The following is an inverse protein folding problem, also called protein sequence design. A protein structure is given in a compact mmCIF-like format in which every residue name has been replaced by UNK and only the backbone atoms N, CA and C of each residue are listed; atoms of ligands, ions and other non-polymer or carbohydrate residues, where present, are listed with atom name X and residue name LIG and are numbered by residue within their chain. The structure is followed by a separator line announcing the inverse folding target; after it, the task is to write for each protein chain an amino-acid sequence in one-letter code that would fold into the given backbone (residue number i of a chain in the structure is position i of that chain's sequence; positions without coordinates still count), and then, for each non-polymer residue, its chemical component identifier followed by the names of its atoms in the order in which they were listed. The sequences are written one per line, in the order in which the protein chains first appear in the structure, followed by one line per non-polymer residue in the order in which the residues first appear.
data_IF_724032049818
#
_entry.id   IF_724032049818
#
_cell.length_a   1.000
_cell.length_b   1.000
_cell.length_c   1.000
_cell.angle_alpha   90.00
_cell.angle_beta   90.00
_cell.angle_gamma   90.00
#
_symmetry.space_group_name_H-M   'P 1'
#
loop_
_entity.id
_entity.type
_entity.pdbx_description
1 polymer ?
#
# COMPACT_ATOMS: atom_id res chain seq x y z
N UNK A 1 -43.08 8.22 -7.00
CA UNK A 1 -42.75 9.21 -5.95
C UNK A 1 -40.73 8.95 -5.88
N UNK A 2 -40.12 8.53 -7.08
CA UNK A 2 -39.08 8.03 -6.53
C UNK A 2 -38.14 8.89 -5.51
N UNK A 3 -37.74 8.83 -3.69
CA UNK A 3 -36.79 9.51 -3.40
C UNK A 3 -35.48 8.88 -3.11
N UNK A 4 -35.06 7.89 -4.50
CA UNK A 4 -33.90 7.08 -3.90
C UNK A 4 -33.14 7.65 -5.48
N UNK A 5 -32.20 8.32 -5.41
CA UNK A 5 -31.14 8.61 -6.26
C UNK A 5 -29.81 9.59 -6.05
N UNK A 6 -30.04 10.51 -5.56
CA UNK A 6 -28.15 11.39 -5.22
C UNK A 6 -27.53 10.52 -4.21
N UNK A 7 -27.78 9.84 -2.89
CA UNK A 7 -27.11 9.15 -2.42
C UNK A 7 -26.41 8.16 -3.00
N UNK A 8 -27.31 6.81 -3.29
CA UNK A 8 -26.36 5.77 -3.64
C UNK A 8 -26.32 6.10 -5.38
N UNK A 9 -25.82 6.99 -6.03
CA UNK A 9 -25.26 7.27 -7.27
C UNK A 9 -23.96 7.93 -6.72
N UNK A 10 -23.84 8.99 -5.32
CA UNK A 10 -22.66 9.08 -5.18
C UNK A 10 -21.48 7.99 -5.02
N UNK A 11 -22.26 7.18 -3.78
CA UNK A 11 -21.66 6.13 -3.33
C UNK A 11 -21.15 5.46 -4.36
N UNK A 12 -21.51 4.91 -5.20
CA UNK A 12 -21.28 4.11 -6.46
C UNK A 12 -20.39 4.85 -7.29
N UNK A 13 -20.27 5.95 -7.16
CA UNK A 13 -19.41 6.54 -7.74
C UNK A 13 -17.59 6.32 -7.25
N UNK A 14 -18.18 6.45 -5.91
CA UNK A 14 -16.39 6.54 -4.97
C UNK A 14 -16.15 5.36 -4.90
N UNK A 15 -17.19 3.99 -4.95
CA UNK A 15 -16.77 2.55 -5.38
C UNK A 15 -15.70 2.47 -6.68
N UNK A 16 -16.53 2.97 -8.28
CA UNK A 16 -16.12 2.77 -9.05
C UNK A 16 -14.93 3.41 -9.29
N UNK A 17 -14.56 4.80 -8.56
CA UNK A 17 -13.51 5.60 -8.78
C UNK A 17 -12.26 4.48 -7.82
N UNK A 18 -12.38 3.99 -7.00
CA UNK A 18 -11.71 3.35 -6.09
C UNK A 18 -11.38 2.09 -7.23
N UNK A 19 -12.10 1.58 -7.42
CA UNK A 19 -11.87 0.26 -7.94
C UNK A 19 -11.29 0.59 -9.30
N UNK A 20 -11.32 1.90 -10.17
CA UNK A 20 -10.30 1.90 -11.15
C UNK A 20 -8.85 2.40 -10.59
N UNK A 21 -9.15 2.96 -10.00
CA UNK A 21 -7.31 3.52 -9.12
C UNK A 21 -6.77 1.99 -8.71
N UNK A 22 -7.48 0.92 -8.47
CA UNK A 22 -7.04 -0.48 -7.62
C UNK A 22 -6.43 -1.27 -9.19
N UNK A 23 -7.08 -0.93 -10.15
CA UNK A 23 -7.13 -1.78 -11.28
C UNK A 23 -6.05 -1.21 -11.99
N UNK A 24 -5.72 -0.02 -11.99
CA UNK A 24 -4.70 1.10 -12.41
C UNK A 24 -3.40 0.76 -11.78
N UNK A 25 -3.37 0.34 -10.83
CA UNK A 25 -1.77 0.33 -9.97
C UNK A 25 -1.69 -1.09 -9.68
N UNK A 26 -2.82 -2.32 -9.48
CA UNK A 26 -2.25 -3.40 -9.03
C UNK A 26 -1.37 -4.41 -9.79
N UNK A 27 -1.48 -4.35 -10.71
CA UNK A 27 0.18 -4.81 -11.85
C UNK A 27 1.28 -4.39 -11.37
N UNK A 28 2.02 -3.05 -11.01
CA UNK A 28 2.84 -2.16 -10.43
C UNK A 28 3.34 -2.85 -9.29
N UNK A 29 2.32 -2.70 -8.80
CA UNK A 29 2.29 -3.46 -6.77
C UNK A 29 2.84 -5.06 -7.09
N UNK A 30 2.31 -5.55 -7.93
CA UNK A 30 2.08 -6.68 -7.74
C UNK A 30 3.64 -7.27 -8.40
N UNK A 31 4.22 -6.63 -9.33
CA UNK A 31 5.04 -6.50 -9.98
C UNK A 31 6.25 -6.75 -8.76
N UNK A 32 6.44 -5.56 -8.28
CA UNK A 32 7.09 -4.59 -6.93
C UNK A 32 7.40 -6.17 -6.20
N UNK A 33 6.11 -6.45 -5.19
CA UNK A 33 6.48 -7.57 -4.42
C UNK A 33 7.34 -8.79 -5.46
N UNK A 34 6.94 -9.30 -6.26
CA UNK A 34 7.41 -10.02 -6.73
C UNK A 34 8.97 -10.13 -6.87
N UNK A 35 10.02 -8.82 -7.30
CA UNK A 35 10.74 -8.67 -7.42
C UNK A 35 11.35 -8.89 -5.82
N UNK A 36 11.01 -7.58 -4.73
CA UNK A 36 11.48 -7.56 -4.11
C UNK A 36 11.86 -8.97 -2.91
N UNK A 37 10.44 -10.04 -2.80
CA UNK A 37 10.54 -11.35 -2.32
C UNK A 37 11.53 -12.36 -3.26
N UNK A 38 11.87 -11.96 -3.99
CA UNK A 38 12.41 -12.84 -5.27
C UNK A 38 11.79 -13.76 -5.43
N UNK A 39 10.41 -13.95 -5.29
CA UNK A 39 9.26 -14.71 -5.96
C UNK A 39 9.67 -15.50 -7.29
N UNK A 40 10.03 -17.27 -7.42
CA UNK A 40 10.44 -17.65 -8.53
C UNK A 40 9.20 -18.13 -9.51
N UNK A 41 9.89 -17.58 -10.52
CA UNK A 41 9.07 -17.37 -12.15
C UNK A 41 8.02 -18.60 -11.73
N UNK A 42 8.04 -19.94 -11.76
CA UNK A 42 6.84 -20.99 -11.27
C UNK A 42 5.74 -20.84 -10.58
N UNK A 43 6.42 -20.09 -9.48
CA UNK A 43 5.21 -19.69 -8.34
C UNK A 43 4.27 -18.35 -9.11
N UNK A 44 5.12 -17.28 -9.68
CA UNK A 44 4.10 -16.60 -10.60
C UNK A 44 2.81 -16.98 -11.53
N UNK A 45 4.02 -18.45 -12.26
CA UNK A 45 2.93 -18.55 -13.18
C UNK A 45 1.71 -19.67 -12.71
N UNK A 46 1.71 -20.23 -11.19
CA UNK A 46 1.09 -20.25 -10.72
C UNK A 46 -0.18 -19.63 -10.54
N UNK A 47 0.27 -18.62 -9.98
CA UNK A 47 -0.68 -17.42 -9.56
C UNK A 47 -1.46 -16.84 -10.60
N UNK A 48 -0.66 -16.96 -12.21
CA UNK A 48 -1.30 -16.45 -13.27
C UNK A 48 -2.23 -17.66 -13.98
N UNK A 49 -1.95 -18.56 -13.57
CA UNK A 49 -3.17 -19.87 -14.10
C UNK A 49 -4.00 -20.00 -13.26
N UNK A 50 -3.90 -19.46 -11.82
CA UNK A 50 -5.02 -19.75 -10.98
C UNK A 50 -5.83 -18.71 -11.02
N UNK A 51 -5.61 -18.06 -11.74
CA UNK A 51 -6.47 -16.38 -11.78
C UNK A 51 -6.77 -15.22 -10.21
N UNK A 52 -5.23 -16.16 -10.16
CA UNK A 52 -5.54 -15.18 -8.25
C UNK A 52 -4.74 -13.34 -8.41
N UNK A 53 -5.77 -12.94 -8.18
CA UNK A 53 -4.91 -11.30 -8.51
C UNK A 53 -4.32 -11.04 -6.82
N UNK A 54 -3.60 -9.52 -6.76
CA UNK A 54 -3.20 -9.15 -5.67
C UNK A 54 -3.63 -9.51 -4.64
N UNK A 55 -5.11 -9.51 -4.12
CA UNK A 55 -5.93 -9.50 -3.11
C UNK A 55 -5.61 -11.48 -2.14
N UNK A 56 -6.01 -11.81 -3.61
CA UNK A 56 -5.69 -13.32 -3.09
C UNK A 56 -4.53 -13.76 -2.65
N UNK A 57 -2.99 -13.22 -3.70
CA UNK A 57 -2.04 -13.32 -2.99
C UNK A 57 -1.52 -12.90 -1.69
N UNK A 58 -2.21 -11.88 -0.98
CA UNK A 58 -1.78 -11.58 -0.06
C UNK A 58 -2.46 -11.89 1.09
N UNK A 59 -3.83 -12.22 0.88
CA UNK A 59 -5.11 -12.65 1.67
C UNK A 59 -4.58 -13.41 2.82
N UNK A 60 -3.37 -14.27 3.08
CA UNK A 60 -2.74 -15.00 4.49
C UNK A 60 -2.07 -14.26 4.79
N UNK A 61 -1.82 -13.12 4.71
CA UNK A 61 -0.61 -12.58 5.29
C UNK A 61 0.96 -12.84 5.56
N UNK A 62 0.71 -13.70 4.90
CA UNK A 62 2.12 -14.55 4.56
C UNK A 62 3.66 -13.23 3.64
N UNK A 63 2.74 -13.48 2.54
CA UNK A 63 3.43 -12.66 1.61
C UNK A 63 4.10 -11.29 2.43
N UNK A 64 2.73 -10.42 3.18
CA UNK A 64 2.86 -9.43 3.85
C UNK A 64 3.81 -9.75 4.96
N UNK A 65 4.19 -10.36 5.46
CA UNK A 65 5.00 -10.50 6.31
C UNK A 65 6.73 -11.17 6.07
N UNK A 66 6.65 -11.32 4.96
CA UNK A 66 8.00 -11.81 4.28
C UNK A 66 8.19 -10.37 3.85
N UNK A 67 7.63 -9.35 3.44
CA UNK A 67 7.73 -7.95 2.95
C UNK A 67 8.28 -7.18 4.27
N UNK A 68 7.52 -7.59 5.78
CA UNK A 68 7.97 -6.86 6.82
C UNK A 68 9.53 -7.77 7.73
N UNK A 69 9.40 -8.43 7.02
CA UNK A 69 10.57 -9.16 7.90
C UNK A 69 12.29 -9.08 7.10
N UNK A 70 11.97 -8.32 5.99
CA UNK A 70 13.14 -7.85 4.99
C UNK A 70 13.49 -6.14 5.90
N UNK A 71 12.94 -5.94 6.63
CA UNK A 71 12.99 -4.52 7.57
C UNK A 71 14.32 -4.66 8.31
N UNK A 72 15.38 -3.51 8.59
CA UNK A 72 16.11 -3.86 9.33
C UNK A 72 15.74 -3.66 10.81
N UNK A 73 14.57 -3.96 11.55
CA UNK A 73 14.24 -3.66 12.89
C UNK A 73 14.26 -4.87 13.66
N UNK A 74 14.35 -5.00 14.64
CA UNK A 74 14.28 -5.97 15.66
C UNK A 74 13.01 -6.07 16.11
N UNK A 75 13.03 -7.48 16.64
CA UNK A 75 11.63 -8.00 17.29
C UNK A 75 10.54 -7.71 16.39
N UNK A 76 10.83 -7.40 15.18
CA UNK A 76 9.49 -6.96 14.18
C UNK A 76 8.23 -8.23 14.47
N UNK A 77 6.73 -8.05 14.62
CA UNK A 77 5.78 -8.78 14.60
C UNK A 77 6.01 -10.04 13.57
N UNK A 78 6.13 -9.32 12.29
CA UNK A 78 6.17 -10.27 11.02
C UNK A 78 7.01 -11.56 11.24
N UNK A 79 7.49 -11.55 12.35
CA UNK A 79 8.56 -13.26 12.25
C UNK A 79 8.22 -14.27 13.16
N UNK A 80 6.96 -13.74 13.51
CA UNK A 80 6.03 -14.79 14.40
C UNK A 80 4.78 -15.43 13.24
N UNK A 81 4.75 -15.23 12.34
CA UNK A 81 3.82 -15.39 11.39
C UNK A 81 4.05 -17.07 11.00
N UNK A 82 2.14 -17.47 10.65
CA UNK A 82 2.22 -18.75 10.66
C UNK A 82 1.51 -19.29 9.21
N UNK A 83 1.81 -19.76 8.39
CA UNK A 83 1.25 -20.32 7.29
C UNK A 83 0.21 -21.61 8.03
N UNK A 84 -1.10 -20.58 7.85
CA UNK A 84 -2.52 -21.47 7.87
C UNK A 84 -3.33 -20.73 7.32
N UNK A 85 -4.19 -22.19 6.73
CA UNK A 85 -6.05 -21.73 6.56
C UNK A 85 -7.12 -21.50 7.61
N UNK A 86 -6.21 -21.25 8.46
CA UNK A 86 -7.27 -20.83 9.61
C UNK A 86 -7.65 -18.91 9.31
N UNK A 87 -8.71 -18.82 9.09
CA UNK A 87 -8.94 -17.25 9.07
C UNK A 87 -8.87 -16.56 10.43
N UNK A 88 -8.53 -17.17 11.47
CA UNK A 88 -8.16 -15.93 12.82
C UNK A 88 -6.52 -16.28 12.51
N UNK A 89 -5.34 -16.96 11.74
CA UNK A 89 -4.12 -16.91 11.99
C UNK A 89 -3.93 -16.00 10.56
N UNK A 90 -4.71 -15.86 9.25
CA UNK A 90 -4.29 -15.21 8.26
C UNK A 90 -4.91 -13.43 8.64
N UNK A 91 -5.73 -13.69 9.47
CA UNK A 91 -5.98 -12.01 9.85
C UNK A 91 -4.74 -11.58 10.95
N UNK A 92 -4.38 -12.66 11.80
CA UNK A 92 -3.46 -12.02 12.88
C UNK A 92 -1.73 -11.92 11.35
N UNK A 93 -1.73 -12.78 11.07
CA UNK A 93 -0.36 -12.19 10.12
C UNK A 93 -0.22 -11.07 9.48
N UNK A 94 -2.20 -10.58 8.98
CA UNK A 94 -2.22 -9.24 8.63
C UNK A 94 -1.91 -8.22 9.05
N UNK A 95 -2.22 -8.79 10.32
CA UNK A 95 -2.30 -7.56 11.86
C UNK A 95 -0.54 -7.48 12.03
N UNK A 96 0.46 -8.42 11.99
CA UNK A 96 1.74 -8.03 11.87
C UNK A 96 2.45 -7.12 11.23
N UNK A 97 2.13 -7.35 9.84
CA UNK A 97 2.27 -6.30 8.82
C UNK A 97 2.11 -4.68 9.39
N UNK A 98 1.06 -4.94 10.03
CA UNK A 98 0.53 -3.39 9.90
C UNK A 98 0.94 -2.79 11.43
N UNK A 99 1.13 -3.86 12.25
CA UNK A 99 1.93 -3.20 12.85
C UNK A 99 3.49 -2.47 12.73
N UNK A 100 4.19 -3.72 11.87
CA UNK A 100 5.30 -3.23 11.36
C UNK A 100 5.21 -1.84 10.58
N UNK A 101 3.82 -1.72 9.64
CA UNK A 101 3.79 -0.39 9.22
C UNK A 101 3.66 0.84 10.11
N UNK A 102 3.29 0.57 11.19
CA UNK A 102 3.17 1.66 12.20
C UNK A 102 4.28 2.10 12.86
N UNK A 103 5.13 0.92 12.93
CA UNK A 103 6.56 1.29 13.60
C UNK A 103 7.29 1.88 12.96
N UNK A 104 7.26 1.54 11.58
CA UNK A 104 8.39 2.50 10.78
C UNK A 104 7.75 3.76 10.05
N UNK A 105 6.93 3.93 10.82
CA UNK A 105 5.77 5.81 10.78
C UNK A 105 5.68 5.66 9.46
N UNK A 106 4.69 4.72 8.78
CA UNK A 106 3.89 4.74 8.03
C UNK A 106 2.26 5.70 8.73
N UNK A 107 1.89 7.01 8.13
CA UNK A 107 0.76 7.67 8.38
C UNK A 107 -0.44 6.95 8.91
N UNK A 108 -1.16 7.48 9.64
CA UNK A 108 -2.56 6.06 9.93
C UNK A 108 -3.39 6.19 8.59
N UNK A 109 -3.68 7.30 8.01
CA UNK A 109 -4.34 7.13 6.90
C UNK A 109 -4.13 6.78 6.16
N UNK A 110 -2.99 6.28 5.71
CA UNK A 110 -2.22 5.65 5.02
C UNK A 110 -2.61 4.09 5.10
N UNK A 111 -2.31 3.48 6.18
CA UNK A 111 -2.48 1.91 6.49
C UNK A 111 -4.17 1.54 6.15
N UNK A 112 -4.24 0.32 6.15
CA UNK A 112 -5.39 -0.65 5.47
C UNK A 112 -5.55 -1.15 6.76
N UNK A 113 -6.62 -1.69 7.01
CA UNK A 113 -7.17 -2.69 8.37
C UNK A 113 -7.76 -4.20 8.08
N UNK A 114 -7.36 -4.93 8.65
CA UNK A 114 -7.52 -6.12 8.32
C UNK A 114 -8.53 -6.56 7.59
N UNK A 115 -9.94 -6.14 7.47
CA UNK A 115 -10.96 -6.53 7.26
C UNK A 115 -10.66 -5.81 5.48
N UNK A 116 -10.59 -5.01 5.14
CA UNK A 116 -9.97 -4.46 3.82
C UNK A 116 -9.34 -5.15 2.87
N UNK A 117 -8.35 -5.82 3.69
CA UNK A 117 -7.81 -7.19 2.79
C UNK A 117 -8.64 -8.42 2.64
N UNK A 118 -8.48 -9.04 3.61
CA UNK A 118 -9.46 -10.29 4.29
C UNK A 118 -10.61 -10.32 3.72
N UNK A 119 -11.74 -9.62 4.15
CA UNK A 119 -13.01 -9.77 3.28
C UNK A 119 -13.22 -8.46 2.10
N UNK A 120 -11.66 -8.03 1.52
CA UNK A 120 -11.89 -7.30 0.52
C UNK A 120 -12.85 -5.93 0.41
N UNK A 121 -12.61 -5.06 1.49
CA UNK A 121 -13.47 -4.23 1.99
C UNK A 121 -13.06 -2.63 1.13
N UNK A 122 -11.95 -2.51 1.28
CA UNK A 122 -10.99 -1.34 -0.24
C UNK A 122 -9.78 -2.07 -0.39
N UNK A 123 -10.17 -2.61 -1.34
CA UNK A 123 -8.34 -3.47 -2.38
C UNK A 123 -7.73 -1.79 -2.79
N UNK A 124 -8.35 -0.65 -2.73
CA UNK A 124 -7.46 0.32 -3.04
C UNK A 124 -6.71 0.95 -2.04
N UNK A 125 -7.34 1.04 -0.61
CA UNK A 125 -6.33 1.23 0.59
C UNK A 125 -4.95 0.35 1.02
N UNK A 126 -5.02 -1.12 0.38
CA UNK A 126 -4.27 -1.92 0.20
C UNK A 126 -2.75 -1.35 -0.48
N UNK A 127 -3.43 -0.88 -1.89
CA UNK A 127 -2.33 -0.32 -2.61
C UNK A 127 -1.76 0.99 -2.14
N UNK A 128 -2.29 1.76 -1.45
CA UNK A 128 -1.78 3.34 -0.68
C UNK A 128 -0.54 2.68 0.43
N UNK A 129 -1.17 1.70 0.75
CA UNK A 129 -0.48 1.34 2.32
C UNK A 129 1.30 0.51 1.85
N UNK A 130 0.63 -0.18 0.58
CA UNK A 130 1.88 -0.69 -0.06
C UNK A 130 2.52 0.28 -0.66
N UNK A 131 1.96 1.36 -1.34
CA UNK A 131 3.31 2.59 -1.57
C UNK A 131 3.99 2.93 -0.59
N UNK A 132 3.52 3.54 0.08
CA UNK A 132 3.87 3.87 1.50
C UNK A 132 4.86 3.28 2.40
N UNK A 133 4.44 1.94 2.45
CA UNK A 133 5.74 0.95 2.75
C UNK A 133 6.81 0.66 1.87
N UNK A 134 6.65 0.82 0.28
CA UNK A 134 7.91 0.91 -0.53
C UNK A 134 8.94 2.32 -0.17
N UNK A 135 8.54 3.25 -0.03
CA UNK A 135 9.21 4.16 0.20
C UNK A 135 9.46 4.41 1.71
N UNK A 136 8.76 3.82 2.83
CA UNK A 136 9.60 3.86 3.82
C UNK A 136 10.61 2.53 4.11
N UNK A 137 10.46 1.31 3.70
CA UNK A 137 11.76 0.42 3.51
C UNK A 137 12.37 0.63 2.61
N UNK A 138 12.69 1.57 1.72
CA UNK A 138 13.75 2.30 0.76
C UNK A 138 14.55 3.18 1.45
N UNK A 139 13.77 3.99 2.37
CA UNK A 139 14.48 5.00 3.26
C UNK A 139 15.40 4.37 4.34
N UNK A 140 14.80 2.71 4.97
CA UNK A 140 15.21 2.18 6.00
C UNK A 140 16.38 1.19 5.22
N UNK A 141 16.18 0.61 3.96
CA UNK A 141 17.13 -0.45 3.76
C UNK A 141 17.28 -0.36 2.34
N UNK A 142 17.61 0.13 1.41
CA UNK A 142 18.09 0.87 0.18
C UNK A 142 18.57 -0.43 -0.31
N UNK A 143 18.83 -1.97 0.27
CA UNK A 143 19.38 -2.51 -0.19
C UNK A 143 18.48 -3.86 -0.68
N UNK A 144 17.83 -4.00 0.35
CA UNK A 144 16.64 -4.88 0.77
C UNK A 144 15.24 -4.76 -0.26
N UNK A 145 15.20 -2.91 -0.81
CA UNK A 145 14.22 -2.32 -1.37
C UNK A 145 15.13 -1.44 -2.12
N UNK A 146 15.24 -1.90 -3.34
CA UNK A 146 16.12 -1.47 -4.24
C UNK A 146 15.21 0.01 -5.11
N UNK A 147 14.21 -0.32 -5.37
CA UNK A 147 13.13 -0.19 -5.87
C UNK A 147 11.86 0.17 -5.33
N UNK A 148 10.96 1.81 -6.00
CA UNK A 148 9.92 2.37 -5.31
C UNK A 148 8.52 2.09 -6.14
N UNK A 149 7.51 1.71 -5.65
CA UNK A 149 5.87 1.75 -6.31
C UNK A 149 5.72 3.33 -6.65
N UNK A 150 4.91 3.68 -7.49
CA UNK A 150 4.14 5.06 -8.18
C UNK A 150 4.95 5.94 -8.74
N UNK A 151 4.47 7.22 -8.88
CA UNK A 151 5.26 7.67 -9.55
C UNK A 151 6.74 8.62 -8.95
N UNK A 152 7.78 8.38 -9.90
CA UNK A 152 9.01 8.69 -9.51
C UNK A 152 8.67 10.45 -8.94
N UNK A 153 8.78 10.59 -7.78
CA UNK A 153 8.65 12.00 -7.47
C UNK A 153 9.71 12.62 -7.63
N UNK A 154 10.04 13.67 -8.39
CA UNK A 154 10.78 15.14 -9.07
C UNK A 154 11.18 15.64 -7.91
N UNK A 155 12.15 15.63 -7.23
CA UNK A 155 12.18 16.80 -6.26
C UNK A 155 12.57 18.07 -6.92
N UNK A 156 11.37 18.16 -7.82
CA UNK A 156 11.59 20.13 -7.89
C UNK A 156 10.76 20.92 -6.78
N UNK A 157 12.06 21.64 -5.89
CA UNK A 157 11.45 22.16 -4.81
C UNK A 157 10.42 23.34 -5.98
N UNK A 158 9.42 23.69 -5.18
CA UNK A 158 8.70 24.79 -5.69
C UNK A 158 9.53 26.30 -6.28
N UNK A 159 9.65 26.62 -6.94
CA UNK A 159 10.20 28.08 -7.19
C UNK A 159 9.37 28.86 -6.59
N UNK A 160 10.21 29.77 -5.19
CA UNK A 160 9.41 30.47 -4.75
C UNK A 160 9.28 32.05 -5.82
N UNK A 161 8.14 32.09 -5.97
CA UNK A 161 8.09 33.39 -6.65
C UNK A 161 9.11 34.79 -5.55
N UNK A 162 9.90 35.46 -6.32
CA UNK A 162 10.73 36.82 -5.59
C UNK A 162 9.63 37.22 -5.62
N UNK A 163 9.39 37.98 -3.99
CA UNK A 163 8.65 39.53 -3.66
C UNK A 163 8.44 40.38 -4.91
N UNK A 164 7.58 40.65 -5.08
CA UNK A 164 7.41 42.17 -6.32
C UNK A 164 8.15 42.88 -5.18
N UNK A 165 9.28 43.38 -5.48
CA UNK A 165 10.16 45.12 -5.55
C UNK A 165 8.99 46.46 -5.62
N UNK A 166 8.19 46.79 -4.61
CA UNK A 166 7.25 47.38 -4.21
C UNK A 166 6.57 47.46 -3.51
N UNK A 167 6.05 46.85 -2.67
CA UNK A 167 5.47 46.98 -0.76
C UNK A 167 6.22 47.31 0.35
N UNK A 168 6.87 48.60 0.18
CA UNK A 168 7.69 49.16 1.57
C UNK A 168 6.62 49.93 1.76
N UNK A 169 6.03 50.36 2.76
CA UNK A 169 6.00 51.21 3.34
C UNK A 169 6.30 52.50 3.47
N UNK A 170 5.92 53.43 2.29
CA UNK A 170 5.87 54.98 2.71
C UNK A 170 5.42 55.43 3.90
N UNK A 171 4.94 55.27 5.24
CA UNK A 171 4.97 55.97 5.94
C UNK A 171 5.71 56.59 6.77
N UNK A 172 6.22 57.79 6.38
CA UNK A 172 6.72 59.04 7.78
C UNK A 172 5.91 59.99 7.25
#
# INVERSE_FOLDING_TARGET
MSFQNASTNLDQDLKNSRQSKYQSSEPEVKQWIYNILSIPKNIQTQYSQNNLDLLDILKDGEVLCKLGNLLPIDNKPTSKYKNSKMPFIQMENISFFLSTCKTIGIPHDEIFQTVDLFERKDPYQIIITLISFSRKAHDLSPTSFPTLIGPKTVKVKPTIPKKPIGLSSKYN
#
